data_IF_997646371631
#
_entry.id   IF_997646371631
#
_cell.length_a   1.000
_cell.length_b   1.000
_cell.length_c   1.000
_cell.angle_alpha   90.00
_cell.angle_beta   90.00
_cell.angle_gamma   90.00
#
_symmetry.space_group_name_H-M   'P 1'
#
loop_
_entity.id
_entity.type
_entity.pdbx_description
1 polymer ?
#
# COMPACT_ATOMS: atom_id res chain seq x y z
N UNK A 1 -2.27 -12.45 0.48
CA UNK A 1 -3.45 -11.55 -0.14
C UNK A 1 -3.08 -11.66 -1.36
N UNK A 2 -4.66 -11.65 -2.10
CA UNK A 2 -4.48 -11.18 -3.35
C UNK A 2 -3.99 -9.85 -3.89
N UNK A 3 -3.77 -10.02 -4.86
CA UNK A 3 -3.50 -8.50 -5.71
C UNK A 3 -4.56 -7.53 -5.65
N UNK A 4 -5.57 -7.93 -6.05
CA UNK A 4 -6.47 -7.06 -6.31
C UNK A 4 -7.13 -6.42 -4.91
N UNK A 5 -6.69 -6.89 -3.79
CA UNK A 5 -7.02 -6.55 -2.23
C UNK A 5 -5.70 -5.49 -1.81
N UNK A 6 -4.47 -5.93 -2.73
CA UNK A 6 -3.49 -4.54 -2.54
C UNK A 6 -4.01 -3.39 -3.24
N UNK A 7 -4.22 -3.72 -4.73
CA UNK A 7 -5.09 -2.43 -5.35
C UNK A 7 -6.04 -1.87 -4.90
N UNK A 8 -6.80 -2.41 -4.08
CA UNK A 8 -7.86 -1.94 -3.15
C UNK A 8 -7.71 -1.14 -2.46
N UNK A 9 -6.37 -1.49 -1.36
CA UNK A 9 -6.15 -0.37 -0.20
C UNK A 9 -5.70 0.13 -0.75
N UNK A 10 -4.55 0.70 -2.09
CA UNK A 10 -3.84 1.81 -2.27
C UNK A 10 -4.79 2.64 -3.30
N UNK A 11 -6.33 2.31 -3.63
CA UNK A 11 -7.50 3.45 -4.08
C UNK A 11 -8.07 4.03 -2.67
N UNK A 12 -8.95 5.11 -2.88
CA UNK A 12 -9.66 5.98 -2.10
C UNK A 12 -11.07 5.56 -2.92
N UNK A 13 -11.57 4.67 -1.84
CA UNK A 13 -12.90 4.87 -2.12
C UNK A 13 -13.69 5.47 -1.19
N UNK A 14 -14.76 5.85 -1.64
CA UNK A 14 -16.09 7.11 -0.77
C UNK A 14 -16.56 6.01 0.17
N UNK A 15 -16.80 4.52 -0.41
CA UNK A 15 -18.31 4.14 0.55
C UNK A 15 -17.85 2.85 1.28
N UNK A 16 -16.69 2.74 1.89
CA UNK A 16 -16.80 1.90 2.80
C UNK A 16 -15.67 2.36 4.34
N UNK A 17 -15.47 1.47 5.33
CA UNK A 17 -14.70 1.13 6.00
C UNK A 17 -13.26 0.57 5.65
N UNK A 18 -12.61 1.68 4.92
CA UNK A 18 -10.97 1.54 4.50
C UNK A 18 -10.54 2.70 5.27
N UNK A 19 -9.51 2.04 5.73
CA UNK A 19 -8.61 2.71 6.58
C UNK A 19 -7.49 3.18 5.80
N UNK A 20 -7.57 4.95 6.10
CA UNK A 20 -7.23 6.02 5.22
C UNK A 20 -5.18 6.19 5.53
N UNK A 21 -4.96 5.01 6.25
CA UNK A 21 -3.39 4.92 6.81
C UNK A 21 -2.53 4.56 5.81
N UNK A 22 -2.57 3.21 5.06
CA UNK A 22 -2.10 2.99 3.72
C UNK A 22 -1.96 3.67 2.56
N UNK A 23 -2.98 4.32 2.46
CA UNK A 23 -3.51 4.88 0.86
C UNK A 23 -2.90 6.08 1.10
N UNK A 24 -2.63 6.84 2.65
CA UNK A 24 -2.34 8.46 2.71
C UNK A 24 -0.55 8.05 2.50
N UNK A 25 -0.28 7.06 3.12
CA UNK A 25 1.66 6.52 3.35
C UNK A 25 1.94 6.54 1.88
N UNK A 26 1.51 5.52 0.88
CA UNK A 26 1.48 5.12 -0.13
C UNK A 26 1.39 6.75 -1.10
N UNK A 27 0.38 7.37 -1.02
CA UNK A 27 0.35 8.58 -1.68
C UNK A 27 1.11 9.55 -1.75
N UNK A 28 1.96 9.71 0.06
CA UNK A 28 2.82 10.77 -0.12
C UNK A 28 4.16 10.10 -0.46
N UNK A 29 4.82 9.00 -0.35
CA UNK A 29 5.86 8.14 -0.89
C UNK A 29 6.09 8.32 -2.65
N UNK A 30 4.97 8.25 -3.05
CA UNK A 30 5.24 8.21 -4.48
C UNK A 30 5.03 9.93 -4.64
N UNK A 31 4.71 10.81 -3.86
CA UNK A 31 4.98 12.11 -4.10
C UNK A 31 6.39 12.61 -4.00
N UNK A 32 6.81 12.38 -3.12
CA UNK A 32 8.51 12.24 -2.21
C UNK A 32 9.73 11.45 -2.81
N UNK A 33 9.32 10.29 -3.68
CA UNK A 33 10.19 9.30 -4.19
C UNK A 33 9.75 8.74 -5.16
N UNK A 34 8.98 9.09 -5.73
CA UNK A 34 7.99 8.83 -7.39
C UNK A 34 7.93 7.31 -7.26
N UNK A 35 7.96 6.46 -5.97
CA UNK A 35 7.37 5.21 -5.68
C UNK A 35 6.63 4.52 -4.66
N UNK A 36 6.21 3.98 -4.63
CA UNK A 36 5.00 3.83 -3.63
C UNK A 36 5.54 2.32 -2.52
N UNK A 37 4.23 2.04 -1.67
CA UNK A 37 4.38 1.00 -1.10
C UNK A 37 4.76 0.17 -1.81
N UNK A 38 5.62 -1.36 -1.35
CA UNK A 38 5.79 -2.55 -1.82
C UNK A 38 5.26 -3.44 -1.04
N UNK A 39 3.96 -4.11 -1.70
CA UNK A 39 3.34 -5.26 -0.42
C UNK A 39 3.82 -6.95 -1.06
N UNK A 40 4.46 -7.24 -0.27
CA UNK A 40 4.30 -8.71 -0.30
C UNK A 40 3.55 -9.29 0.49
N UNK A 41 2.42 -10.54 0.41
CA UNK A 41 1.62 -11.20 1.83
C UNK A 41 0.99 -12.38 1.21
N UNK A 42 1.39 -13.82 1.95
CA UNK A 42 1.14 -14.59 1.87
C UNK A 42 0.30 -15.68 2.43
N UNK A 43 -0.62 -16.28 2.33
CA UNK A 43 -1.60 -17.17 3.88
C UNK A 43 -0.36 -17.70 4.94
N UNK A 44 -0.96 -17.40 5.52
CA UNK A 44 -0.22 -18.14 6.56
C UNK A 44 1.44 -17.91 7.02
N UNK A 45 2.06 -16.83 5.69
CA UNK A 45 3.46 -16.36 6.45
C UNK A 45 3.37 -15.00 6.46
N UNK A 46 2.26 -14.25 6.25
CA UNK A 46 2.09 -12.95 6.81
C UNK A 46 2.25 -12.27 5.83
N UNK A 47 2.61 -10.47 6.16
CA UNK A 47 2.60 -9.60 5.03
C UNK A 47 4.10 -8.87 5.32
N UNK A 48 5.02 -8.70 4.40
CA UNK A 48 6.05 -8.06 4.13
C UNK A 48 5.59 -6.51 3.32
N UNK A 49 6.07 -5.66 3.86
CA UNK A 49 6.21 -4.10 3.22
C UNK A 49 7.21 -3.15 2.62
N UNK A 50 7.60 -3.23 2.13
CA UNK A 50 8.98 -2.55 1.88
C UNK A 50 8.86 -0.91 1.19
N UNK A 51 9.59 0.27 1.16
CA UNK A 51 9.84 0.72 0.55
C UNK A 51 11.53 1.26 0.26
N UNK A 52 11.46 2.34 -1.17
CA UNK A 52 12.09 2.20 -1.82
C UNK A 52 13.02 4.08 -1.27
N UNK A 53 13.95 4.35 -0.67
CA UNK A 53 14.31 5.60 -0.24
C UNK A 53 15.52 5.96 -0.96
N UNK A 54 15.51 7.10 -2.16
CA UNK A 54 16.72 7.25 -3.06
C UNK A 54 17.71 8.38 -1.69
N UNK A 55 19.26 7.95 -2.26
CA UNK A 55 19.79 8.66 -1.46
C UNK A 55 19.89 10.19 -1.92
#
# INVERSE_FOLDING_TARGET
MDEETVHRLLRTRSDSRQGVGLFNVDRRLKQMYGNGLQIRSYPDQGTTVSIVVPK
#
